data_IF_835646535771
#
_entry.id   IF_835646535771
#
_cell.length_a   1.000
_cell.length_b   1.000
_cell.length_c   1.000
_cell.angle_alpha   90.00
_cell.angle_beta   90.00
_cell.angle_gamma   90.00
#
_symmetry.space_group_name_H-M   'P 1'
#
loop_
_entity.id
_entity.type
_entity.pdbx_description
1 polymer ?
#
# COMPACT_ATOMS: atom_id res chain seq x y z
N UNK A 1 -25.22 -11.58 83.54
CA UNK A 1 -25.87 -11.27 82.25
C UNK A 1 -26.38 -10.56 82.03
N UNK A 2 -26.93 -10.16 80.50
CA UNK A 2 -27.32 -9.05 79.22
C UNK A 2 -26.53 -8.85 78.53
N UNK A 3 -25.33 -9.53 77.33
CA UNK A 3 -25.31 -9.33 76.08
C UNK A 3 -26.15 -8.45 75.02
N UNK A 4 -25.69 -7.66 74.74
CA UNK A 4 -25.95 -6.62 73.80
C UNK A 4 -25.75 -6.84 72.69
N UNK A 5 -26.85 -7.31 71.99
CA UNK A 5 -27.20 -7.84 70.52
C UNK A 5 -27.25 -5.83 69.42
N UNK A 6 -25.71 -5.28 69.49
CA UNK A 6 -26.21 -4.14 68.70
C UNK A 6 -24.87 -4.17 68.31
N UNK A 7 -24.01 -5.03 67.56
CA UNK A 7 -22.89 -5.19 66.96
C UNK A 7 -22.76 -5.87 65.82
N UNK A 8 -23.90 -6.66 65.46
CA UNK A 8 -23.85 -8.16 64.34
C UNK A 8 -24.62 -7.19 62.92
N UNK A 9 -25.43 -6.07 63.36
CA UNK A 9 -26.09 -6.05 62.16
C UNK A 9 -25.43 -4.10 61.51
N UNK A 10 -24.25 -4.15 62.03
CA UNK A 10 -23.75 -2.80 60.97
C UNK A 10 -22.77 -3.18 60.23
N UNK A 11 -22.25 -5.24 60.24
CA UNK A 11 -21.58 -5.45 59.02
C UNK A 11 -22.00 -6.16 58.06
N UNK A 12 -23.46 -6.05 58.14
CA UNK A 12 -24.36 -6.58 56.53
C UNK A 12 -24.44 -5.26 55.73
N UNK A 13 -24.90 -4.57 56.34
CA UNK A 13 -25.03 -2.88 55.50
C UNK A 13 -24.28 -2.31 54.34
N UNK A 14 -22.93 -2.67 54.75
CA UNK A 14 -21.47 -1.92 54.05
C UNK A 14 -20.60 -2.77 52.95
N UNK A 15 -21.66 -4.15 52.86
CA UNK A 15 -21.24 -4.85 51.94
C UNK A 15 -22.28 -4.85 50.47
N UNK A 16 -23.35 -4.37 50.24
CA UNK A 16 -24.21 -3.95 49.04
C UNK A 16 -24.39 -3.49 48.23
N UNK A 17 -23.23 -2.50 48.41
CA UNK A 17 -23.11 -1.11 47.61
C UNK A 17 -22.55 -1.11 47.12
N UNK A 18 -21.37 -2.42 47.22
CA UNK A 18 -20.66 -2.47 46.08
C UNK A 18 -20.72 -2.97 44.08
N UNK A 19 -22.04 -2.99 44.07
CA UNK A 19 -21.91 -3.87 42.74
C UNK A 19 -23.39 -2.74 42.17
N UNK A 20 -22.95 -2.27 41.46
CA UNK A 20 -23.35 -0.78 40.45
C UNK A 20 -22.74 0.11 40.11
N UNK A 21 -21.47 0.30 39.91
CA UNK A 21 -20.76 1.81 39.04
C UNK A 21 -20.88 1.17 37.35
N UNK A 22 -22.05 0.92 37.08
CA UNK A 22 -21.87 1.28 35.29
C UNK A 22 -20.87 2.57 34.78
N UNK A 23 -19.61 2.48 35.20
CA UNK A 23 -18.74 3.08 34.64
C UNK A 23 -19.80 2.87 32.74
N UNK A 24 -20.14 3.50 32.32
CA UNK A 24 -20.74 4.00 31.28
C UNK A 24 -19.40 4.14 30.50
N UNK A 25 -18.68 3.96 29.70
CA UNK A 25 -17.55 4.25 28.78
C UNK A 25 -18.22 5.75 28.37
N UNK A 26 -17.58 6.90 29.34
CA UNK A 26 -17.92 7.89 28.67
C UNK A 26 -17.38 8.57 27.99
N UNK A 27 -16.88 8.03 26.31
CA UNK A 27 -16.04 8.25 25.65
C UNK A 27 -16.88 8.65 24.41
N UNK A 28 -17.75 9.59 25.06
CA UNK A 28 -18.24 11.01 24.30
C UNK A 28 -17.78 11.99 24.19
N UNK A 29 -16.42 12.40 24.22
CA UNK A 29 -16.05 13.85 24.03
C UNK A 29 -16.97 14.11 22.85
N UNK A 30 -18.03 14.76 23.01
CA UNK A 30 -18.71 15.69 21.56
C UNK A 30 -17.54 16.62 21.05
N UNK A 31 -17.50 16.51 19.95
CA UNK A 31 -16.28 17.28 19.34
C UNK A 31 -16.29 18.48 19.18
N UNK A 32 -15.82 19.41 19.70
CA UNK A 32 -15.60 20.51 20.17
C UNK A 32 -16.25 21.30 19.01
N UNK A 33 -17.32 21.79 19.60
CA UNK A 33 -18.94 22.28 18.66
C UNK A 33 -18.05 23.24 17.66
N UNK A 34 -18.54 22.89 15.88
CA UNK A 34 -18.38 23.93 15.26
C UNK A 34 -18.20 25.17 15.39
N UNK A 35 -16.91 25.93 15.56
CA UNK A 35 -17.14 27.64 16.19
C UNK A 35 -17.65 27.92 15.32
N UNK A 36 -18.52 29.42 15.37
CA UNK A 36 -18.82 30.03 14.23
C UNK A 36 -18.44 30.24 12.89
N UNK A 37 -16.98 30.47 13.32
CA UNK A 37 -15.44 30.92 12.79
C UNK A 37 -15.32 29.78 11.64
N UNK A 38 -15.05 28.74 12.13
CA UNK A 38 -14.50 27.15 10.91
C UNK A 38 -16.15 27.21 9.63
N UNK A 39 -17.10 27.67 9.96
CA UNK A 39 -17.43 27.31 9.13
C UNK A 39 -17.77 29.01 8.08
N UNK A 40 -17.64 29.78 8.75
CA UNK A 40 -17.33 31.02 8.05
C UNK A 40 -16.24 31.36 7.23
N UNK A 41 -15.31 30.35 7.66
CA UNK A 41 -13.89 30.18 6.96
C UNK A 41 -14.22 29.25 5.72
N UNK A 42 -14.92 28.07 6.23
CA UNK A 42 -15.07 27.07 4.75
C UNK A 42 -16.11 27.68 3.83
N UNK A 43 -16.92 28.21 4.37
CA UNK A 43 -18.13 29.31 3.22
C UNK A 43 -17.26 30.23 2.13
N UNK A 44 -15.63 30.60 3.00
CA UNK A 44 -15.22 32.31 2.75
C UNK A 44 -14.13 31.34 1.66
N UNK A 45 -14.04 29.88 1.64
CA UNK A 45 -12.86 29.17 1.03
C UNK A 45 -14.01 28.66 -0.40
N UNK A 46 -15.00 28.36 0.52
CA UNK A 46 -15.65 27.72 -1.05
C UNK A 46 -16.04 28.63 -2.46
N UNK A 47 -16.26 29.92 -1.48
CA UNK A 47 -16.82 31.47 -2.58
C UNK A 47 -15.38 31.78 -3.17
N UNK A 48 -14.40 31.65 -2.52
CA UNK A 48 -12.82 31.95 -2.97
C UNK A 48 -12.79 31.06 -4.59
N UNK A 49 -12.94 29.61 -4.51
CA UNK A 49 -12.75 28.45 -4.96
C UNK A 49 -14.05 28.91 -6.37
N UNK A 50 -14.76 29.37 -6.21
CA UNK A 50 -16.15 29.50 -7.22
C UNK A 50 -15.41 30.90 -7.90
N UNK A 51 -15.00 31.75 -7.10
CA UNK A 51 -14.47 33.36 -7.97
C UNK A 51 -12.79 32.80 -8.54
N UNK A 52 -12.16 31.81 -8.24
CA UNK A 52 -10.75 31.18 -9.32
C UNK A 52 -9.81 32.17 -8.56
N UNK A 53 -10.54 32.52 -7.13
CA UNK A 53 -8.68 32.79 -5.95
C UNK A 53 -8.35 31.70 -5.23
N UNK A 54 -8.80 30.76 -5.43
CA UNK A 54 -8.59 29.20 -4.91
C UNK A 54 -8.69 28.26 -6.03
N UNK A 55 -7.46 28.08 -6.38
CA UNK A 55 -7.42 26.60 -7.14
C UNK A 55 -7.55 25.22 -6.31
N UNK A 56 -8.77 24.51 -6.52
CA UNK A 56 -9.20 23.31 -5.94
C UNK A 56 -8.57 21.93 -6.40
N UNK A 57 -7.20 21.25 -6.17
CA UNK A 57 -7.08 20.51 -6.44
C UNK A 57 -7.07 19.17 -6.01
N UNK A 58 -7.36 18.10 -6.71
CA UNK A 58 -7.58 16.67 -6.27
C UNK A 58 -6.29 16.25 -5.33
N UNK A 59 -6.52 15.12 -4.43
CA UNK A 59 -5.55 13.92 -3.78
C UNK A 59 -4.23 13.95 -4.78
N UNK A 60 -4.75 13.40 -5.95
CA UNK A 60 -3.70 12.93 -6.87
C UNK A 60 -3.11 13.61 -7.15
N UNK A 61 -3.84 15.15 -7.67
CA UNK A 61 -2.51 16.25 -8.47
C UNK A 61 -2.06 17.24 -7.36
N UNK A 62 -2.22 16.79 -5.88
CA UNK A 62 -1.34 17.19 -5.09
C UNK A 62 0.03 16.51 -5.15
N UNK A 63 -0.03 14.96 -5.06
CA UNK A 63 0.63 14.07 -4.45
C UNK A 63 1.99 14.23 -5.81
N UNK A 64 1.15 14.11 -7.04
CA UNK A 64 2.39 14.54 -8.28
C UNK A 64 2.46 15.94 -8.45
N UNK A 65 2.63 16.97 -7.97
CA UNK A 65 3.41 18.39 -7.27
C UNK A 65 4.67 17.50 -7.24
N UNK A 66 4.90 16.47 -5.89
CA UNK A 66 6.15 15.91 -5.92
C UNK A 66 6.89 14.92 -6.36
N UNK A 67 8.20 14.79 -6.47
CA UNK A 67 8.50 13.52 -7.23
C UNK A 67 9.45 12.76 -6.47
N UNK A 68 9.30 11.70 -5.25
CA UNK A 68 10.06 11.25 -4.12
C UNK A 68 11.34 11.07 -4.42
N UNK A 69 11.89 11.34 -3.06
CA UNK A 69 13.56 11.55 -3.34
C UNK A 69 14.15 13.26 -3.28
N UNK A 70 13.38 14.06 -4.11
CA UNK A 70 13.67 15.40 -4.26
C UNK A 70 13.48 15.83 -3.11
N UNK A 71 13.87 17.25 -3.19
CA UNK A 71 13.84 18.42 -2.26
C UNK A 71 12.82 18.54 -1.99
N UNK A 72 12.21 18.85 -0.90
CA UNK A 72 10.31 19.36 -0.43
C UNK A 72 10.23 20.40 -0.99
N UNK A 73 8.53 20.48 -1.80
CA UNK A 73 8.07 21.85 -2.49
C UNK A 73 7.64 22.46 -1.91
N UNK A 74 8.10 23.44 -1.39
CA UNK A 74 6.77 25.06 -1.26
C UNK A 74 5.92 24.90 -2.00
N UNK A 75 4.60 25.32 -1.29
CA UNK A 75 3.69 25.65 -2.66
C UNK A 75 3.35 27.34 -1.99
N UNK A 76 3.93 27.84 -3.15
CA UNK A 76 3.49 29.23 -2.72
C UNK A 76 1.98 29.93 -3.91
N UNK A 77 1.30 28.96 -4.55
CA UNK A 77 -0.13 29.00 -4.96
C UNK A 77 -0.66 28.61 -4.53
N UNK A 78 -2.15 29.68 -4.44
CA UNK A 78 -3.46 29.65 -3.48
C UNK A 78 -4.08 28.31 -3.92
N UNK A 79 -3.77 27.30 -3.88
CA UNK A 79 -3.89 25.67 -3.62
C UNK A 79 -4.56 25.68 -2.18
N UNK A 80 -5.93 24.61 -2.43
CA UNK A 80 -6.79 24.06 -1.73
C UNK A 80 -6.76 22.30 -1.94
N UNK A 81 -6.84 21.65 -0.64
CA UNK A 81 -7.01 19.79 -0.82
C UNK A 81 -8.40 20.12 -0.40
N UNK A 82 -9.17 19.03 -0.47
CA UNK A 82 -10.06 18.81 0.13
C UNK A 82 -10.07 17.01 0.23
N UNK A 83 -10.64 16.78 1.56
CA UNK A 83 -10.50 14.92 1.32
C UNK A 83 -11.08 14.58 2.63
N UNK A 84 -11.75 13.48 3.09
CA UNK A 84 -12.16 12.76 4.17
C UNK A 84 -11.11 11.90 4.96
N UNK A 85 -11.02 12.30 6.55
CA UNK A 85 -10.31 11.99 7.56
C UNK A 85 -10.73 10.07 7.38
N UNK A 86 -9.17 9.20 7.70
CA UNK A 86 -9.38 7.97 7.32
C UNK A 86 -8.85 7.09 8.94
N UNK A 87 -8.00 7.92 9.46
CA UNK A 87 -6.85 7.33 10.48
C UNK A 87 -7.74 8.61 11.79
N UNK A 88 -6.80 7.28 13.06
CA UNK A 88 -7.09 8.45 14.28
C UNK A 88 -6.51 8.06 15.22
N UNK A 89 -5.26 9.08 16.25
CA UNK A 89 -4.85 9.14 16.85
C UNK A 89 -4.88 8.48 18.09
N UNK A 90 -6.55 8.30 18.18
CA UNK A 90 -7.25 7.51 19.67
C UNK A 90 -6.70 6.32 20.06
N UNK A 91 -6.32 4.96 19.26
CA UNK A 91 -6.00 4.30 19.87
C UNK A 91 -4.25 4.15 19.89
N UNK A 92 -3.53 5.32 19.51
CA UNK A 92 -2.21 5.32 19.76
C UNK A 92 -1.26 4.69 18.53
N UNK A 93 -2.20 4.08 17.58
CA UNK A 93 -1.25 3.45 16.48
C UNK A 93 -0.51 5.07 14.88
N UNK A 94 -1.41 5.40 15.49
CA UNK A 94 -1.25 6.67 14.71
C UNK A 94 -0.81 8.22 15.89
N UNK A 95 0.43 8.81 15.40
CA UNK A 95 0.93 9.70 16.60
C UNK A 95 1.57 10.86 15.32
N UNK A 96 0.68 12.42 15.95
CA UNK A 96 1.19 13.17 15.14
C UNK A 96 1.23 13.76 13.61
N UNK A 97 -0.63 12.72 13.42
CA UNK A 97 -0.14 12.62 12.12
C UNK A 97 -1.68 12.09 11.63
N UNK A 98 -2.38 12.17 10.60
CA UNK A 98 -3.69 11.63 10.57
C UNK A 98 -3.53 11.22 8.93
N UNK A 99 -4.49 10.32 7.96
CA UNK A 99 -4.06 10.17 6.81
C UNK A 99 -5.87 10.80 5.93
N UNK A 100 -5.78 11.27 5.05
CA UNK A 100 -7.34 11.86 4.10
C UNK A 100 -7.47 11.03 3.04
N UNK A 101 -8.51 11.06 2.20
CA UNK A 101 -8.57 10.07 1.23
C UNK A 101 -9.92 10.86 0.49
N UNK A 102 -9.89 10.72 -0.66
CA UNK A 102 -10.46 11.72 -1.68
C UNK A 102 -11.98 11.36 -1.84
N UNK A 103 -12.29 10.67 -1.20
CA UNK A 103 -13.71 10.41 -1.15
C UNK A 103 -14.46 8.97 -0.38
N UNK A 104 -15.44 9.33 0.53
CA UNK A 104 -15.95 8.58 1.59
C UNK A 104 -15.77 7.23 1.37
N UNK A 105 -16.08 6.61 0.19
CA UNK A 105 -16.45 5.39 -0.02
C UNK A 105 -15.77 4.95 -1.36
N UNK A 106 -14.97 3.85 -1.91
CA UNK A 106 -13.81 3.39 -3.04
C UNK A 106 -13.05 4.77 -3.21
N UNK A 107 -12.52 4.83 -2.61
CA UNK A 107 -11.17 6.07 -2.89
C UNK A 107 -10.37 6.22 -4.03
N UNK A 108 -10.06 6.90 -4.87
CA UNK A 108 -9.07 6.88 -5.64
C UNK A 108 -7.15 7.14 -5.18
N UNK A 109 -7.20 7.81 -4.32
CA UNK A 109 -6.20 8.66 -4.06
C UNK A 109 -5.80 9.03 -2.38
N UNK A 110 -4.88 8.89 -1.42
CA UNK A 110 -5.21 9.47 -0.26
C UNK A 110 -3.57 9.93 -0.01
N UNK A 111 -3.55 10.67 0.99
CA UNK A 111 -2.13 11.30 1.85
C UNK A 111 -2.15 11.72 3.21
N UNK A 112 -0.93 11.55 3.90
CA UNK A 112 -0.60 11.77 5.08
C UNK A 112 -0.45 13.49 5.34
N UNK A 113 -0.60 13.72 6.63
CA UNK A 113 -1.10 14.77 6.60
C UNK A 113 -0.27 15.02 8.22
N UNK A 114 0.66 15.64 8.33
CA UNK A 114 1.58 15.18 9.33
C UNK A 114 2.14 17.41 10.13
N UNK A 115 1.33 16.37 11.84
CA UNK A 115 0.94 17.86 12.20
C UNK A 115 0.95 17.51 13.73
N UNK A 116 1.96 18.73 14.18
CA UNK A 116 1.95 19.03 15.44
C UNK A 116 0.76 19.28 16.85
N UNK A 117 -0.38 18.13 16.41
CA UNK A 117 -1.33 18.04 17.29
C UNK A 117 -1.69 16.47 18.09
N UNK A 118 -1.83 16.86 19.53
CA UNK A 118 -2.29 15.39 20.28
C UNK A 118 -3.45 15.42 20.50
N UNK A 119 -4.15 14.17 20.55
CA UNK A 119 -5.78 13.80 20.26
C UNK A 119 -6.22 14.39 19.21
N UNK A 120 -5.90 13.96 18.22
CA UNK A 120 -6.25 14.90 16.75
C UNK A 120 -7.77 14.77 16.78
N UNK A 121 -8.22 13.15 16.94
CA UNK A 121 -9.42 12.69 16.63
C UNK A 121 -10.43 13.34 17.05
N UNK A 122 -10.26 14.50 18.51
CA UNK A 122 -11.10 15.15 19.22
C UNK A 122 -11.49 16.39 18.10
N UNK A 123 -10.92 16.83 17.45
CA UNK A 123 -10.96 18.00 16.04
C UNK A 123 -11.12 17.47 14.63
N UNK A 124 -10.65 16.17 14.33
CA UNK A 124 -10.47 15.17 13.05
C UNK A 124 -10.92 13.80 13.04
N UNK A 125 -12.36 13.62 13.19
CA UNK A 125 -12.36 12.29 13.50
C UNK A 125 -12.41 11.88 12.28
N UNK A 126 -12.91 10.23 12.60
CA UNK A 126 -12.74 9.40 11.26
C UNK A 126 -14.16 10.15 10.29
N UNK A 127 -14.11 9.87 8.98
CA UNK A 127 -14.97 10.52 8.44
C UNK A 127 -15.20 12.21 7.65
N UNK A 128 -14.82 13.02 9.11
CA UNK A 128 -14.31 14.36 8.79
C UNK A 128 -14.26 14.52 7.89
N UNK A 129 -14.99 15.41 6.90
CA UNK A 129 -14.67 16.57 5.65
C UNK A 129 -13.51 17.45 6.16
N UNK A 130 -12.82 17.68 5.64
CA UNK A 130 -11.60 18.72 5.49
C UNK A 130 -10.93 19.65 4.91
N UNK A 131 -10.96 20.90 4.90
CA UNK A 131 -9.69 20.98 3.46
C UNK A 131 -8.65 21.93 3.66
N UNK A 132 -7.41 21.56 3.03
CA UNK A 132 -6.19 22.14 3.46
C UNK A 132 -5.96 23.39 2.38
N UNK A 133 -5.97 24.86 3.31
CA UNK A 133 -5.18 25.53 2.28
C UNK A 133 -3.34 25.57 2.10
N UNK A 134 -2.72 24.83 0.82
CA UNK A 134 -1.71 24.62 0.85
C UNK A 134 -0.36 25.69 0.65
N UNK A 135 -0.63 26.83 0.25
CA UNK A 135 -0.06 27.88 0.50
C UNK A 135 0.68 28.09 1.65
N UNK A 136 2.36 28.00 1.63
CA UNK A 136 3.07 28.40 2.92
C UNK A 136 3.17 27.01 3.50
N UNK A 137 3.06 25.46 2.92
CA UNK A 137 3.15 24.55 3.32
C UNK A 137 4.18 24.03 2.64
N UNK A 138 4.83 22.79 2.78
CA UNK A 138 5.38 21.65 2.02
C UNK A 138 4.99 20.45 1.56
N UNK A 139 4.92 19.69 0.61
CA UNK A 139 4.88 18.95 0.02
C UNK A 139 5.92 17.97 -0.04
N UNK A 140 6.24 16.84 0.77
CA UNK A 140 7.42 15.97 0.18
C UNK A 140 7.73 15.12 1.35
N UNK A 141 8.46 14.09 1.75
CA UNK A 141 8.84 13.15 2.35
C UNK A 141 8.75 13.32 3.84
N UNK A 142 8.53 12.83 5.38
CA UNK A 142 8.92 12.88 6.99
C UNK A 142 10.28 12.40 6.66
N UNK A 143 10.31 11.04 6.16
CA UNK A 143 11.82 10.63 6.51
C UNK A 143 12.01 10.20 4.75
N UNK A 144 12.89 10.98 4.45
CA UNK A 144 13.62 11.18 3.10
C UNK A 144 13.72 9.47 2.01
N UNK A 145 13.10 9.51 1.00
CA UNK A 145 13.13 8.29 0.46
C UNK A 145 12.46 6.94 1.01
N UNK A 146 11.45 7.48 2.12
CA UNK A 146 10.55 6.34 2.31
C UNK A 146 9.42 5.86 1.57
N UNK A 147 9.17 7.26 0.82
CA UNK A 147 8.44 6.54 -0.42
C UNK A 147 6.46 8.04 0.04
N UNK A 148 6.46 8.01 0.98
CA UNK A 148 5.47 8.33 1.56
C UNK A 148 5.08 9.90 1.39
N UNK A 149 4.40 10.19 0.53
CA UNK A 149 3.74 11.96 -0.20
C UNK A 149 3.27 12.23 1.33
N UNK A 150 3.76 13.84 1.56
CA UNK A 150 3.35 14.20 2.93
C UNK A 150 2.84 15.82 2.91
N UNK A 151 1.81 16.06 3.66
CA UNK A 151 1.88 17.69 4.06
C UNK A 151 2.19 17.91 5.12
N UNK A 152 3.37 18.95 4.97
CA UNK A 152 3.90 19.15 6.06
C UNK A 152 4.29 20.75 6.20
N UNK A 153 4.34 21.71 7.16
CA UNK A 153 4.78 22.69 7.96
C UNK A 153 5.62 23.39 7.38
N UNK A 154 7.06 23.02 7.41
CA UNK A 154 7.90 23.34 7.52
C UNK A 154 9.27 22.33 6.98
N UNK A 155 10.45 22.46 6.48
CA UNK A 155 11.87 21.59 6.13
C UNK A 155 12.12 21.53 7.58
N UNK A 156 12.37 20.26 7.59
CA UNK A 156 12.95 19.93 9.02
C UNK A 156 14.24 20.58 9.46
N UNK A 157 14.75 20.75 10.25
CA UNK A 157 16.29 21.91 10.64
C UNK A 157 17.40 21.31 10.64
N UNK A 158 17.39 20.04 10.64
CA UNK A 158 18.30 18.76 10.88
C UNK A 158 18.60 18.14 9.00
N UNK A 159 17.62 18.22 8.34
CA UNK A 159 17.97 17.36 6.86
C UNK A 159 16.70 18.43 6.38
N UNK A 160 17.97 18.79 5.23
CA UNK A 160 16.83 19.91 4.06
C UNK A 160 15.98 19.34 3.42
N UNK A 161 16.14 17.58 3.15
CA UNK A 161 15.68 16.78 2.20
C UNK A 161 14.07 15.86 2.71
N UNK A 162 13.55 16.46 4.23
CA UNK A 162 12.81 15.97 5.01
C UNK A 162 11.91 17.23 5.18
N UNK A 163 10.85 16.88 5.26
CA UNK A 163 9.50 17.80 6.30
C UNK A 163 9.35 17.44 7.61
N UNK A 164 8.59 18.52 8.26
CA UNK A 164 8.18 18.43 9.77
C UNK A 164 6.88 18.67 9.80
N UNK A 165 6.38 18.70 10.76
CA UNK A 165 4.72 18.54 11.63
C UNK A 165 4.37 20.25 10.86
N UNK A 166 3.40 20.65 10.21
CA UNK A 166 2.11 21.73 10.59
C UNK A 166 2.20 21.66 12.03
N UNK A 167 2.61 22.84 12.39
CA UNK A 167 2.64 23.26 13.82
C UNK A 167 1.33 24.14 14.36
N UNK A 168 0.71 24.02 15.51
CA UNK A 168 -0.60 24.19 15.97
C UNK A 168 -1.04 25.55 15.76
N UNK A 169 0.56 26.50 16.01
CA UNK A 169 0.39 27.80 15.39
C UNK A 169 0.05 28.00 13.83
N UNK A 170 0.24 27.33 12.97
CA UNK A 170 -0.27 27.16 11.38
C UNK A 170 -1.79 26.13 11.03
N UNK A 171 -1.88 25.36 12.13
CA UNK A 171 -3.03 24.57 12.10
C UNK A 171 -4.45 25.80 11.50
N UNK A 172 -4.78 26.45 12.78
CA UNK A 172 -5.86 27.41 12.15
C UNK A 172 -5.96 28.33 11.26
N UNK A 173 -5.09 28.67 10.16
CA UNK A 173 -4.86 29.24 8.97
C UNK A 173 -4.73 28.33 7.99
N UNK A 174 -4.63 26.79 7.72
CA UNK A 174 -4.23 25.64 7.06
C UNK A 174 -5.82 24.77 7.22
N UNK A 175 -5.99 24.00 8.07
CA UNK A 175 -6.83 22.99 8.12
C UNK A 175 -7.94 23.61 8.55
N UNK A 176 -8.62 23.30 8.04
CA UNK A 176 -10.13 23.80 8.32
C UNK A 176 -11.50 22.59 8.22
N UNK A 177 -12.26 22.16 9.05
CA UNK A 177 -12.94 20.85 9.27
C UNK A 177 -14.46 21.42 9.06
N UNK A 178 -15.10 20.78 8.01
CA UNK A 178 -16.31 20.70 7.84
C UNK A 178 -17.28 20.15 8.30
N UNK A 179 -19.06 20.90 9.22
CA UNK A 179 -19.73 20.17 10.05
C UNK A 179 -19.53 18.44 8.90
N UNK A 180 -19.94 18.28 8.19
CA UNK A 180 -19.84 17.26 7.56
C UNK A 180 -19.01 15.84 7.77
N UNK A 181 -19.94 14.74 8.84
CA UNK A 181 -18.89 13.75 8.70
C UNK A 181 -19.66 12.49 7.79
N UNK A 182 -19.01 11.80 7.33
CA UNK A 182 -19.37 10.97 6.87
C UNK A 182 -19.13 8.68 7.18
N UNK A 183 -19.65 8.43 7.03
CA UNK A 183 -19.44 7.05 7.21
C UNK A 183 -18.32 6.40 6.16
N UNK A 184 -17.23 6.54 6.72
CA UNK A 184 -16.24 5.56 5.41
C UNK A 184 -16.20 4.21 5.21
N UNK A 185 -16.18 4.18 3.71
CA UNK A 185 -16.42 2.57 3.01
C UNK A 185 -15.49 2.37 2.62
N UNK A 186 -14.40 1.17 2.75
CA UNK A 186 -13.06 0.75 2.41
C UNK A 186 -13.20 0.92 1.18
N UNK A 187 -12.13 0.46 -0.06
CA UNK A 187 -11.81 -0.04 -0.90
C UNK A 187 -11.28 -1.33 -0.87
N UNK A 188 -12.15 -2.86 -1.26
CA UNK A 188 -12.16 -3.91 -1.44
C UNK A 188 -11.14 -4.05 -2.43
N UNK A 189 -9.52 -4.59 -2.23
CA UNK A 189 -8.77 -4.71 -3.15
C UNK A 189 -8.14 -5.87 -3.09
N UNK A 190 -8.01 -6.46 -4.28
CA UNK A 190 -7.09 -7.78 -3.96
C UNK A 190 -5.92 -7.53 -3.54
N UNK A 191 -5.69 -8.88 -3.13
CA UNK A 191 -4.29 -8.67 -1.93
C UNK A 191 -2.99 -8.63 -2.43
N UNK A 192 -2.85 -9.53 -4.14
CA UNK A 192 -1.85 -8.93 -5.45
C UNK A 192 -2.21 -7.89 -5.37
N UNK A 193 -3.56 -6.55 -5.80
CA UNK A 193 -3.25 -5.64 -6.39
C UNK A 193 -2.61 -4.37 -6.24
N UNK A 194 -2.34 -4.90 -4.38
CA UNK A 194 -2.05 -3.55 -3.52
C UNK A 194 -0.72 -2.95 -4.04
N UNK A 195 -0.62 -1.91 -4.16
CA UNK A 195 0.90 -1.54 -4.70
C UNK A 195 0.81 0.17 -3.82
N UNK A 196 1.77 1.14 -4.58
CA UNK A 196 2.21 2.09 -4.28
C UNK A 196 1.20 3.22 -4.35
N UNK A 197 0.24 3.09 -5.73
CA UNK A 197 -0.55 3.94 -5.74
C UNK A 197 -1.68 3.88 -4.58
N UNK A 198 -2.20 2.69 -3.77
CA UNK A 198 -2.73 2.99 -2.82
C UNK A 198 -2.21 3.33 -1.59
N UNK A 199 -1.21 3.98 -1.51
CA UNK A 199 -0.56 4.24 -0.25
C UNK A 199 -1.15 5.69 0.22
N UNK A 200 -1.92 5.84 1.38
CA UNK A 200 -2.40 6.49 2.21
C UNK A 200 -3.87 6.50 1.89
N UNK A 201 -4.73 5.52 1.18
CA UNK A 201 -5.87 5.34 1.16
C UNK A 201 -6.45 3.67 2.29
N UNK A 202 -7.79 4.10 2.74
CA UNK A 202 -8.30 2.96 3.56
C UNK A 202 -8.96 1.98 2.81
N UNK A 203 -8.40 0.78 2.90
CA UNK A 203 -8.75 -0.54 2.42
C UNK A 203 -9.16 -1.77 3.02
N UNK A 204 -10.08 -2.95 2.48
CA UNK A 204 -10.61 -3.74 3.01
C UNK A 204 -9.72 -4.91 2.47
N UNK A 205 -8.46 -6.10 3.14
CA UNK A 205 -8.36 -7.33 2.57
C UNK A 205 -9.02 -8.44 2.96
N UNK A 206 -10.01 -9.41 2.27
CA UNK A 206 -10.60 -10.24 2.39
C UNK A 206 -9.66 -11.87 2.46
N UNK A 207 -10.34 -12.69 3.15
CA UNK A 207 -10.19 -14.36 3.27
C UNK A 207 -7.81 -13.97 3.62
N UNK A 208 -7.82 -13.15 4.38
CA UNK A 208 -6.55 -12.95 5.02
C UNK A 208 -6.20 -13.40 6.11
N UNK A 209 -5.54 -13.87 6.86
CA UNK A 209 -5.17 -14.41 8.03
C UNK A 209 -3.91 -14.01 8.41
N UNK A 210 -3.45 -14.31 9.94
CA UNK A 210 -1.99 -14.18 10.56
C UNK A 210 -1.35 -15.75 10.61
N UNK A 211 -0.04 -15.58 9.94
CA UNK A 211 1.16 -16.73 9.84
C UNK A 211 0.59 -17.27 11.36
N UNK A 212 1.03 -19.22 10.84
CA UNK A 212 0.47 -20.05 11.71
C UNK A 212 1.42 -20.34 13.27
N UNK A 213 2.67 -19.65 12.62
CA UNK A 213 3.67 -19.13 13.91
C UNK A 213 3.61 -17.90 15.03
N UNK A 214 2.53 -17.18 14.58
CA UNK A 214 2.04 -16.17 15.72
C UNK A 214 1.04 -16.34 16.44
N UNK A 215 0.33 -17.81 16.65
CA UNK A 215 -0.33 -18.14 16.83
C UNK A 215 -0.26 -18.47 19.06
N UNK A 216 -1.21 -17.12 19.27
CA UNK A 216 -0.43 -16.67 21.10
C UNK A 216 0.62 -15.05 20.73
N UNK A 217 0.54 -15.03 19.76
CA UNK A 217 1.00 -13.70 20.10
C UNK A 217 0.37 -12.30 20.04
N UNK A 218 1.16 -11.62 20.59
CA UNK A 218 -0.18 -10.19 20.84
C UNK A 218 0.60 -9.19 19.32
N UNK A 219 -0.40 -8.18 18.75
CA UNK A 219 0.05 -7.65 18.12
C UNK A 219 1.24 -6.99 18.06
N UNK A 220 1.91 -6.37 19.01
CA UNK A 220 3.02 -5.88 19.31
C UNK A 220 4.05 -7.11 19.87
N UNK A 221 4.96 -7.44 19.51
CA UNK A 221 6.24 -8.13 20.23
C UNK A 221 6.61 -7.26 21.55
N UNK A 222 6.79 -7.64 22.84
CA UNK A 222 6.81 -7.27 23.77
C UNK A 222 8.66 -6.74 23.94
N UNK A 223 9.07 -7.22 23.13
CA UNK A 223 10.85 -7.10 22.93
C UNK A 223 11.23 -5.60 22.23
N UNK A 224 10.44 -5.44 21.39
CA UNK A 224 10.36 -4.34 20.28
C UNK A 224 10.29 -2.99 21.12
N UNK A 225 11.11 -2.13 20.51
CA UNK A 225 10.64 -0.58 21.37
C UNK A 225 9.79 0.15 20.93
N UNK A 226 9.58 0.35 19.35
CA UNK A 226 8.80 0.59 18.25
C UNK A 226 7.73 0.19 18.00
N UNK A 227 7.68 -0.09 16.39
CA UNK A 227 6.71 -0.77 15.92
C UNK A 227 7.32 -2.71 15.54
N UNK A 228 6.14 -3.51 15.43
CA UNK A 228 5.99 -4.59 15.43
C UNK A 228 5.33 -4.53 14.31
N UNK A 229 5.71 -5.42 13.15
CA UNK A 229 5.47 -5.88 12.14
C UNK A 229 4.76 -7.12 11.82
N UNK A 230 3.41 -7.78 11.77
CA UNK A 230 3.26 -9.22 11.84
C UNK A 230 2.77 -9.26 10.43
N UNK A 231 3.36 -10.54 9.82
CA UNK A 231 2.89 -11.16 8.58
C UNK A 231 1.70 -11.84 8.54
N UNK A 232 0.77 -10.89 7.99
CA UNK A 232 -0.62 -11.65 7.36
C UNK A 232 -0.34 -12.22 5.90
N UNK A 233 -1.09 -13.58 5.39
CA UNK A 233 -1.05 -14.75 4.46
C UNK A 233 -2.38 -14.17 4.11
N UNK A 234 -2.60 -14.54 2.20
CA UNK A 234 -3.68 -15.20 1.88
C UNK A 234 -3.23 -16.24 1.09
N UNK A 235 -4.63 -17.55 0.72
CA UNK A 235 -3.72 -18.07 -0.81
C UNK A 235 -3.95 -17.29 -2.05
N UNK A 236 -3.26 -17.75 -2.71
CA UNK A 236 -3.50 -17.30 -4.38
C UNK A 236 -2.98 -18.77 -5.17
N UNK A 237 -3.73 -19.64 -5.31
CA UNK A 237 -3.20 -20.40 -6.27
C UNK A 237 -2.88 -21.88 -6.14
N UNK A 238 -1.28 -21.66 -5.77
CA UNK A 238 -0.88 -22.77 -5.76
C UNK A 238 0.23 -22.57 -4.24
N UNK A 239 -0.05 -21.38 -4.28
CA UNK A 239 0.99 -20.66 -2.67
C UNK A 239 0.32 -19.78 -1.84
N UNK A 240 0.78 -19.15 -1.16
CA UNK A 240 0.64 -18.14 -0.18
C UNK A 240 1.15 -16.95 -0.89
N UNK A 241 0.22 -15.75 -0.38
CA UNK A 241 1.04 -14.38 -0.43
C UNK A 241 1.00 -13.78 0.49
N UNK A 242 2.09 -12.50 1.06
CA UNK A 242 1.78 -12.24 1.92
C UNK A 242 2.01 -10.64 2.56
N UNK A 243 1.53 -10.11 3.30
CA UNK A 243 1.90 -8.54 3.67
C UNK A 243 2.30 -8.40 5.19
N UNK A 244 2.50 -6.96 5.58
CA UNK A 244 2.58 -6.90 6.68
C UNK A 244 1.91 -5.85 7.70
N UNK A 245 1.20 -6.71 8.37
CA UNK A 245 0.63 -5.46 9.46
C UNK A 245 1.66 -4.98 10.44
N UNK A 246 1.53 -3.67 10.35
CA UNK A 246 2.87 -2.95 11.30
C UNK A 246 1.82 -1.93 12.50
N UNK A 247 2.35 -2.06 13.60
CA UNK A 247 1.30 -1.95 14.67
C UNK A 247 2.66 -1.07 15.73
N UNK A 248 2.20 -0.26 15.97
CA UNK A 248 2.68 0.64 17.44
C UNK A 248 3.01 -0.05 18.50
N UNK A 249 3.85 -0.12 19.15
CA UNK A 249 3.95 -0.53 21.10
C UNK A 249 3.22 0.79 21.79
N UNK A 250 3.26 1.62 21.34
CA UNK A 250 2.28 2.55 22.05
C UNK A 250 0.85 2.99 21.77
N UNK A 251 0.68 1.79 21.02
CA UNK A 251 -0.85 1.55 20.55
C UNK A 251 -1.57 1.08 22.17
N UNK A 252 -2.46 0.95 22.29
CA UNK A 252 -3.52 0.54 23.33
C UNK A 252 -3.98 -0.97 23.30
N UNK A 253 -3.64 -1.49 22.14
CA UNK A 253 -4.40 -2.72 21.80
C UNK A 253 -3.05 -3.51 21.36
N UNK A 254 -1.64 -3.21 21.57
CA UNK A 254 -0.44 -3.55 21.08
C UNK A 254 -0.05 -5.19 22.50
N UNK A 255 -0.62 -5.55 23.45
CA UNK A 255 -0.58 -6.44 24.16
C UNK A 255 -1.97 -7.48 23.79
N UNK A 256 -2.71 -7.36 22.95
CA UNK A 256 -4.29 -7.97 22.49
C UNK A 256 -3.62 -8.90 21.42
N UNK A 257 -3.91 -9.88 21.84
CA UNK A 257 -3.36 -11.34 21.27
C UNK A 257 -4.20 -11.15 19.52
N UNK A 258 -3.58 -11.89 18.82
CA UNK A 258 -3.55 -11.90 17.25
C UNK A 258 -4.88 -12.78 17.19
N UNK A 259 -5.45 -12.90 16.42
CA UNK A 259 -7.01 -13.87 16.01
C UNK A 259 -6.30 -14.57 15.14
N UNK A 260 -6.54 -15.69 15.46
CA UNK A 260 -6.54 -17.18 14.98
C UNK A 260 -7.29 -17.85 13.54
N UNK A 261 -8.33 -17.11 13.37
CA UNK A 261 -9.04 -17.50 12.37
C UNK A 261 -8.19 -16.62 11.46
N UNK A 262 -8.87 -16.72 9.69
CA UNK A 262 -9.12 -15.95 8.37
C UNK A 262 -10.39 -15.09 8.65
N UNK A 263 -10.45 -14.11 7.66
CA UNK A 263 -11.17 -12.75 7.25
C UNK A 263 -11.49 -12.10 7.15
N UNK A 264 -11.19 -10.61 7.37
CA UNK A 264 -10.81 -9.60 6.52
C UNK A 264 -10.23 -8.69 7.80
N UNK A 265 -9.52 -7.91 6.88
CA UNK A 265 -8.59 -6.34 7.92
C UNK A 265 -9.03 -5.14 6.96
N UNK A 266 -9.64 -4.29 7.70
CA UNK A 266 -9.54 -2.56 7.03
C UNK A 266 -8.46 -2.04 7.92
N UNK A 267 -7.44 -1.49 6.71
CA UNK A 267 -6.25 -0.87 7.01
C UNK A 267 -5.85 0.40 6.05
N UNK A 268 -5.31 1.17 6.49
CA UNK A 268 -4.43 2.25 6.05
C UNK A 268 -3.42 1.94 5.25
N UNK A 269 -3.18 1.57 4.01
CA UNK A 269 -1.93 1.87 3.23
C UNK A 269 -0.64 2.38 3.36
N UNK A 270 0.56 1.92 3.91
CA UNK A 270 1.48 2.57 4.40
C UNK A 270 2.59 2.16 3.90
N UNK A 271 3.94 2.48 4.35
CA UNK A 271 5.17 2.09 4.18
C UNK A 271 5.84 2.26 5.34
N UNK A 272 7.06 1.08 5.92
CA UNK A 272 7.31 1.12 6.88
C UNK A 272 8.08 2.05 6.75
N UNK A 273 9.38 2.24 7.76
CA UNK A 273 9.84 3.40 8.63
C UNK A 273 10.89 3.18 7.66
N UNK A 274 11.61 2.69 6.72
CA UNK A 274 12.63 2.08 5.88
C UNK A 274 12.39 2.81 4.12
N UNK A 275 10.84 2.53 4.08
CA UNK A 275 10.09 2.66 2.81
C UNK A 275 10.52 0.97 1.90
N UNK A 276 10.96 0.54 2.70
CA UNK A 276 11.34 -0.77 1.99
C UNK A 276 9.97 -1.76 1.48
N UNK A 277 9.14 -2.08 2.57
CA UNK A 277 8.21 -2.57 2.04
C UNK A 277 6.89 -1.92 2.54
N UNK A 278 5.38 -2.32 2.04
CA UNK A 278 4.40 -1.96 2.11
C UNK A 278 3.67 -2.52 2.91
N UNK A 279 3.60 -1.84 4.50
CA UNK A 279 2.69 -2.16 5.22
C UNK A 279 1.55 -1.59 5.47
N UNK A 280 0.44 -1.95 6.34
CA UNK A 280 -1.18 -1.55 6.81
C UNK A 280 -1.03 -1.73 7.92
N UNK A 281 -1.25 -0.72 8.18
CA UNK A 281 -1.72 -0.14 9.55
C UNK A 281 -3.19 0.26 9.93
N UNK A 282 -3.68 -0.56 11.05
CA UNK A 282 -5.23 -0.46 11.48
C UNK A 282 -5.48 0.85 12.43
N UNK A 283 -6.78 1.10 12.63
CA UNK A 283 -6.86 2.23 13.53
C UNK A 283 -7.09 1.81 15.05
N UNK A 284 -7.90 0.44 15.02
CA UNK A 284 -7.60 -0.45 16.11
C UNK A 284 -8.24 -1.55 15.53
N UNK A 285 -8.47 -2.90 16.78
CA UNK A 285 -8.31 -3.98 16.58
C UNK A 285 -10.06 -4.47 16.19
N UNK A 286 -11.32 -3.75 16.38
CA UNK A 286 -12.71 -3.40 15.74
C UNK A 286 -12.25 -3.70 14.11
N UNK A 287 -11.17 -2.75 13.78
CA UNK A 287 -10.81 -3.23 11.88
C UNK A 287 -10.60 -4.41 11.61
N UNK A 288 -10.10 -5.33 12.71
CA UNK A 288 -9.74 -7.19 12.19
C UNK A 288 -10.96 -7.96 12.63
N UNK A 289 -11.60 -8.44 11.87
CA UNK A 289 -12.19 -9.21 11.42
C UNK A 289 -12.31 -10.81 11.27
N UNK A 290 -11.80 -12.08 12.47
CA UNK A 290 -11.26 -12.87 11.79
C UNK A 290 -12.45 -14.06 12.17
N UNK A 291 -13.50 -14.43 11.61
CA UNK A 291 -14.18 -15.27 11.55
C UNK A 291 -14.39 -17.04 11.19
N UNK A 292 -13.49 -16.93 10.27
CA UNK A 292 -13.88 -17.35 8.89
C UNK A 292 -12.74 -19.04 8.87
N UNK A 293 -12.41 -19.55 8.46
CA UNK A 293 -11.61 -20.71 8.20
C UNK A 293 -10.50 -20.50 7.37
N UNK A 294 -9.69 -20.52 7.78
CA UNK A 294 -8.13 -20.30 6.63
C UNK A 294 -8.16 -21.07 5.75
N UNK A 295 -7.73 -20.41 4.32
CA UNK A 295 -7.59 -21.06 3.40
C UNK A 295 -6.56 -22.29 2.85
N UNK A 296 -6.25 -23.10 2.48
CA UNK A 296 -5.06 -23.92 2.03
C UNK A 296 -5.17 -23.56 0.89
N UNK A 297 -3.68 -23.37 -0.28
CA UNK A 297 -3.62 -23.40 -1.40
C UNK A 297 -3.68 -24.77 -2.45
N UNK A 298 -4.18 -24.84 -2.91
CA UNK A 298 -4.41 -25.54 -4.14
C UNK A 298 -2.99 -26.59 -3.91
N UNK A 299 -3.41 -27.96 -3.79
CA UNK A 299 -2.01 -29.14 -4.13
C UNK A 299 -0.99 -29.00 -5.59
N UNK A 300 0.15 -28.28 -5.21
CA UNK A 300 0.96 -27.95 -7.01
C UNK A 300 1.33 -29.56 -7.53
N UNK A 301 0.87 -30.50 -6.47
CA UNK A 301 1.45 -31.61 -7.20
C UNK A 301 0.16 -32.73 -7.95
N UNK A 302 -1.31 -31.55 -7.85
CA UNK A 302 -2.50 -31.55 -9.07
C UNK A 302 -2.50 -31.02 -10.17
N UNK A 303 -1.01 -30.37 -10.39
CA UNK A 303 -0.75 -29.09 -11.65
C UNK A 303 0.27 -30.35 -12.38
N UNK A 304 0.69 -31.49 -12.86
CA UNK A 304 1.39 -31.92 -13.83
C UNK A 304 1.86 -31.60 -14.58
N UNK A 305 1.10 -31.08 -15.65
CA UNK A 305 1.36 -30.42 -16.54
C UNK A 305 2.22 -29.33 -16.58
N UNK A 306 3.51 -29.01 -17.68
CA UNK A 306 4.04 -27.89 -17.85
C UNK A 306 3.89 -27.41 -19.36
N UNK A 307 3.33 -25.79 -19.12
CA UNK A 307 2.78 -25.57 -20.56
C UNK A 307 3.95 -24.52 -20.84
N UNK A 308 4.97 -23.91 -19.85
CA UNK A 308 5.72 -22.71 -20.26
C UNK A 308 6.57 -23.45 -19.35
N UNK A 309 8.25 -23.50 -19.53
CA UNK A 309 9.43 -23.70 -18.32
C UNK A 309 10.14 -22.38 -18.88
N UNK A 310 10.69 -21.46 -18.70
CA UNK A 310 12.28 -20.74 -19.19
C UNK A 310 12.95 -19.95 -17.44
N UNK A 311 14.08 -20.72 -17.35
CA UNK A 311 15.15 -20.01 -16.56
C UNK A 311 16.02 -19.52 -17.35
N UNK A 312 16.53 -19.17 -18.34
CA UNK A 312 17.26 -18.64 -19.15
C UNK A 312 18.61 -18.79 -19.10
N UNK A 313 18.60 -20.15 -18.85
CA UNK A 313 20.42 -20.91 -18.05
C UNK A 313 21.23 -20.62 -19.92
N UNK A 314 20.48 -20.85 -20.84
CA UNK A 314 21.11 -21.37 -22.29
C UNK A 314 21.02 -19.93 -22.66
N UNK A 315 20.60 -18.96 -22.47
CA UNK A 315 20.73 -17.41 -23.29
C UNK A 315 21.86 -16.77 -22.82
N UNK A 316 22.39 -15.94 -24.12
CA UNK A 316 23.81 -14.91 -24.43
C UNK A 316 23.43 -14.19 -24.86
N UNK A 317 23.84 -12.48 -24.12
CA UNK A 317 23.85 -11.47 -25.24
C UNK A 317 22.20 -10.52 -25.44
N UNK A 318 21.69 -10.33 -26.45
CA UNK A 318 20.33 -10.37 -26.29
C UNK A 318 19.62 -11.64 -26.39
N UNK A 319 18.14 -11.92 -25.15
CA UNK A 319 17.22 -12.81 -25.57
C UNK A 319 16.99 -13.00 -26.69
N UNK A 320 17.45 -14.43 -27.19
CA UNK A 320 16.63 -15.04 -28.23
C UNK A 320 16.36 -16.48 -28.00
N UNK A 321 15.41 -16.69 -27.17
CA UNK A 321 14.00 -17.96 -26.36
C UNK A 321 13.90 -18.37 -27.85
N UNK A 322 13.59 -19.43 -28.05
CA UNK A 322 12.97 -20.33 -29.42
C UNK A 322 11.56 -19.23 -29.69
N UNK A 323 11.00 -19.18 -30.31
CA UNK A 323 10.11 -18.38 -30.45
C UNK A 323 8.89 -17.55 -29.95
N UNK A 324 10.01 -17.19 -28.86
CA UNK A 324 9.87 -15.94 -28.21
C UNK A 324 10.00 -14.65 -29.08
N UNK A 325 9.97 -13.00 -28.17
CA UNK A 325 9.88 -12.06 -29.65
C UNK A 325 10.81 -11.28 -28.20
N UNK A 326 11.67 -10.41 -28.71
CA UNK A 326 12.35 -9.75 -28.13
C UNK A 326 12.12 -8.35 -28.73
N UNK A 327 11.18 -7.32 -28.66
CA UNK A 327 11.10 -6.40 -29.10
C UNK A 327 11.62 -4.98 -28.63
N UNK A 328 11.96 -3.68 -28.97
CA UNK A 328 12.16 -2.75 -29.08
C UNK A 328 11.08 -1.74 -29.60
N UNK A 329 10.15 -1.36 -28.79
CA UNK A 329 9.28 -0.35 -29.52
C UNK A 329 9.71 1.54 -29.28
N UNK A 330 10.20 1.47 -27.93
CA UNK A 330 11.12 2.78 -28.38
C UNK A 330 12.65 2.89 -27.29
N UNK A 331 13.33 3.13 -27.75
CA UNK A 331 14.78 3.53 -27.60
C UNK A 331 15.73 2.25 -27.82
N UNK A 332 16.95 2.24 -27.03
CA UNK A 332 17.74 1.29 -27.76
C UNK A 332 18.44 0.34 -26.87
N UNK A 333 17.31 -0.17 -25.43
CA UNK A 333 17.84 -1.15 -25.14
C UNK A 333 16.84 -2.34 -25.57
N UNK A 334 17.29 -3.53 -25.20
CA UNK A 334 15.96 -4.35 -25.10
C UNK A 334 16.34 -5.49 -23.68
N UNK A 335 15.83 -7.11 -23.46
CA UNK A 335 15.62 -7.44 -22.85
C UNK A 335 17.32 -8.75 -23.19
N UNK A 336 18.40 -8.69 -21.99
CA UNK A 336 19.53 -8.77 -22.36
C UNK A 336 19.87 -10.53 -21.52
N UNK A 337 20.36 -10.99 -21.44
CA UNK A 337 20.85 -12.52 -20.67
C UNK A 337 22.01 -11.63 -19.81
N UNK A 338 21.92 -11.63 -18.57
CA UNK A 338 22.38 -11.36 -17.19
C UNK A 338 23.08 -12.71 -16.41
N UNK A 339 24.48 -12.61 -15.87
CA UNK A 339 24.81 -13.53 -15.18
C UNK A 339 25.15 -13.17 -13.93
N UNK A 340 24.68 -13.79 -12.90
CA UNK A 340 25.41 -13.69 -11.46
C UNK A 340 25.98 -14.73 -11.03
N UNK A 341 27.77 -14.06 -11.74
CA UNK A 341 28.55 -14.62 -11.10
C UNK A 341 28.92 -15.46 -9.72
N UNK A 342 28.40 -15.24 -8.66
CA UNK A 342 28.21 -15.81 -7.28
C UNK A 342 27.18 -16.52 -7.31
N UNK A 343 25.99 -16.42 -7.85
CA UNK A 343 25.23 -17.90 -7.85
C UNK A 343 25.24 -18.50 -9.23
N UNK A 344 26.37 -18.61 -10.12
CA UNK A 344 26.29 -19.31 -11.69
C UNK A 344 24.94 -19.40 -11.98
N UNK A 345 24.03 -18.39 -11.51
CA UNK A 345 22.67 -18.97 -12.89
C UNK A 345 22.63 -17.57 -13.83
N UNK A 346 21.87 -17.59 -14.96
CA UNK A 346 21.86 -16.95 -15.71
C UNK A 346 20.34 -16.24 -15.81
N UNK A 347 19.95 -14.94 -15.84
CA UNK A 347 18.23 -14.26 -15.63
C UNK A 347 18.06 -13.67 -16.80
N UNK A 348 16.75 -13.07 -17.59
CA UNK A 348 16.78 -11.82 -18.35
C UNK A 348 16.55 -10.61 -17.58
N UNK A 349 17.23 -9.78 -18.23
CA UNK A 349 17.36 -8.45 -17.42
C UNK A 349 16.89 -7.26 -18.71
N UNK A 350 16.72 -6.07 -18.04
CA UNK A 350 16.57 -4.75 -19.06
C UNK A 350 16.55 -3.68 -17.80
N UNK A 351 17.12 -2.49 -18.40
CA UNK A 351 17.30 -0.75 -18.04
C UNK A 351 17.68 -0.30 -18.94
N UNK A 352 17.35 0.94 -18.73
CA UNK A 352 17.79 2.17 -19.75
C UNK A 352 18.70 2.92 -19.09
N UNK A 353 19.45 2.98 -18.00
CA UNK A 353 20.76 3.34 -17.33
C UNK A 353 21.67 3.73 -18.12
N UNK A 354 21.90 5.00 -18.22
CA UNK A 354 23.15 5.63 -19.21
C UNK A 354 22.74 5.35 -20.83
N UNK A 355 21.78 4.98 -20.68
CA UNK A 355 21.16 4.89 -22.45
C UNK A 355 20.94 6.56 -23.30
N UNK A 356 20.61 7.44 -23.02
CA UNK A 356 20.56 8.80 -23.36
C UNK A 356 19.41 8.41 -24.41
N UNK A 357 18.42 7.47 -23.87
CA UNK A 357 17.47 7.29 -24.48
C UNK A 357 16.21 8.12 -23.68
N UNK A 358 15.33 9.32 -24.49
CA UNK A 358 14.15 9.80 -24.17
C UNK A 358 13.22 8.55 -23.44
N UNK A 359 12.96 7.51 -24.26
CA UNK A 359 12.64 7.02 -23.37
C UNK A 359 12.44 5.41 -24.60
N UNK A 360 12.73 4.68 -23.08
CA UNK A 360 12.33 3.04 -23.54
C UNK A 360 11.66 2.40 -23.39
N UNK A 361 10.92 1.37 -24.27
CA UNK A 361 10.27 0.61 -24.06
C UNK A 361 10.37 -0.59 -24.62
N UNK A 362 10.53 -1.22 -23.89
CA UNK A 362 11.26 -3.06 -24.30
C UNK A 362 10.18 -4.28 -23.94
N UNK A 363 9.77 -4.96 -24.96
CA UNK A 363 8.95 -5.99 -24.99
C UNK A 363 9.79 -7.30 -24.24
N UNK A 364 9.22 -8.58 -23.78
CA UNK A 364 9.99 -9.91 -24.08
C UNK A 364 8.27 -10.21 -23.79
N UNK A 365 8.11 -11.42 -25.04
CA UNK A 365 6.65 -11.73 -25.28
C UNK A 365 7.09 -13.03 -25.42
N UNK A 366 6.67 -14.42 -24.53
CA UNK A 366 6.30 -15.86 -24.59
C UNK A 366 6.14 -16.36 -26.01
N UNK A 367 6.74 -17.35 -26.23
CA UNK A 367 6.04 -18.97 -27.41
C UNK A 367 4.44 -18.71 -27.16
N UNK A 368 3.60 -18.75 -28.08
CA UNK A 368 1.85 -19.02 -27.86
C UNK A 368 1.94 -20.38 -27.26
N UNK A 369 1.18 -20.32 -25.97
CA UNK A 369 0.83 -21.40 -25.20
C UNK A 369 -0.89 -21.66 -25.51
N UNK A 370 -0.93 -23.19 -25.46
CA UNK A 370 -2.54 -23.56 -25.84
C UNK A 370 -2.97 -23.83 -24.29
N UNK A 371 -4.33 -22.42 -24.01
CA UNK A 371 -4.72 -22.61 -22.60
C UNK A 371 -6.15 -23.91 -22.90
N UNK A 372 -6.45 -24.21 -24.22
CA UNK A 372 -7.59 -25.27 -24.51
C UNK A 372 -7.34 -26.39 -24.11
N UNK A 373 -5.82 -26.77 -23.99
CA UNK A 373 -5.69 -28.35 -23.25
C UNK A 373 -5.47 -28.71 -21.99
N UNK A 374 -6.22 -27.75 -21.00
CA UNK A 374 -5.79 -28.04 -19.89
C UNK A 374 -7.17 -26.93 -19.40
N UNK A 375 -6.85 -27.63 -17.91
CA UNK A 375 -8.77 -27.06 -17.48
C UNK A 375 -8.25 -26.02 -15.92
N UNK A 376 -7.25 -25.56 -15.71
CA UNK A 376 -6.77 -24.66 -14.77
C UNK A 376 -5.10 -24.48 -14.94
N UNK A 377 -4.67 -23.42 -15.28
CA UNK A 377 -3.30 -22.40 -15.44
C UNK A 377 -2.80 -21.60 -14.38
N UNK A 378 -1.64 -21.57 -13.76
CA UNK A 378 -1.11 -20.93 -13.39
C UNK A 378 0.64 -20.03 -14.18
N UNK A 379 0.58 -19.08 -14.10
CA UNK A 379 1.51 -18.36 -14.21
C UNK A 379 2.37 -17.82 -12.58
N UNK A 380 3.92 -18.50 -12.93
CA UNK A 380 4.46 -17.90 -11.92
C UNK A 380 6.09 -17.34 -12.44
N UNK A 381 6.71 -16.49 -12.00
CA UNK A 381 7.79 -16.23 -12.48
C UNK A 381 8.78 -15.30 -11.35
N UNK A 382 10.16 -15.60 -11.01
CA UNK A 382 10.41 -14.40 -9.86
C UNK A 382 11.24 -13.13 -10.81
N UNK A 383 11.06 -11.47 -10.15
CA UNK A 383 11.87 -11.18 -10.51
C UNK A 383 12.65 -10.27 -9.27
N UNK A 384 13.87 -9.85 -9.98
CA UNK A 384 14.45 -8.75 -9.15
C UNK A 384 14.99 -7.54 -9.72
N UNK A 385 15.78 -6.34 -8.53
CA UNK A 385 15.77 -5.45 -9.02
C UNK A 385 17.55 -4.90 -8.69
N UNK A 386 17.98 -4.30 -9.98
CA UNK A 386 19.43 -3.48 -9.84
C UNK A 386 19.25 -1.82 -9.64
N UNK A 387 18.56 -1.06 -8.62
CA UNK A 387 18.58 0.22 -8.19
C UNK A 387 17.25 0.39 -9.18
N UNK A 388 16.09 -0.06 -8.75
CA UNK A 388 14.94 0.20 -9.68
C UNK A 388 14.39 1.41 -9.09
N UNK A 389 14.30 2.08 -9.82
CA UNK A 389 13.62 3.30 -9.57
C UNK A 389 12.00 3.99 -10.41
N UNK A 390 11.47 4.67 -10.58
CA UNK A 390 10.22 5.26 -11.15
C UNK A 390 10.02 4.34 -12.77
N UNK A 391 11.37 4.01 -12.93
CA UNK A 391 11.02 2.99 -14.53
C UNK A 391 9.64 1.81 -13.89
N UNK A 392 8.98 1.01 -14.46
CA UNK A 392 8.13 0.49 -14.53
C UNK A 392 8.43 -1.44 -15.41
N UNK A 393 8.06 -2.03 -14.32
CA UNK A 393 7.57 -3.55 -15.52
C UNK A 393 6.21 -3.86 -15.12
N UNK A 394 5.98 -4.13 -16.37
CA UNK A 394 4.10 -4.31 -16.73
C UNK A 394 4.26 -6.51 -17.15
N UNK A 395 3.00 -6.84 -16.50
CA UNK A 395 3.39 -8.37 -16.95
C UNK A 395 1.72 -8.19 -17.85
N UNK A 396 1.85 -8.78 -18.82
CA UNK A 396 0.44 -8.75 -20.19
C UNK A 396 0.39 -10.16 -20.27
N UNK A 397 -1.56 -9.76 -20.65
CA UNK A 397 -1.25 -11.22 -21.87
C UNK A 397 -2.38 -11.06 -22.50
N UNK A 398 -2.37 -11.43 -24.17
CA UNK A 398 -3.04 -11.30 -25.11
C UNK A 398 -3.70 -12.81 -25.52
N UNK A 399 -4.48 -12.96 -26.07
CA UNK A 399 -5.12 -14.28 -26.62
C UNK A 399 -5.51 -14.25 -28.01
N UNK A 400 -5.62 -12.52 -28.45
CA UNK A 400 -5.72 -12.06 -29.93
C UNK A 400 -3.94 -11.76 -30.99
N UNK A 401 -3.09 -11.59 -29.76
CA UNK A 401 -1.81 -11.76 -30.92
C UNK A 401 -1.84 -13.34 -31.22
N UNK A 402 -0.80 -12.66 -32.59
CA UNK A 402 -1.23 -13.70 -33.52
C UNK A 402 0.66 -14.30 -33.71
N UNK A 403 1.16 -14.13 -33.05
CA UNK A 403 3.07 -14.20 -32.82
C UNK A 403 3.61 -14.04 -33.45
N UNK A 404 3.26 -12.64 -34.68
CA UNK A 404 4.27 -11.60 -35.36
C UNK A 404 4.17 -10.44 -34.82
N UNK A 405 5.69 -10.36 -34.46
CA UNK A 405 6.33 -8.71 -33.83
C UNK A 405 5.36 -7.49 -35.10
N UNK A 406 5.40 -7.49 -35.78
CA UNK A 406 4.43 -6.36 -36.43
C UNK A 406 2.75 -5.99 -35.79
N UNK A 407 2.42 -7.02 -35.46
CA UNK A 407 0.84 -7.29 -34.82
C UNK A 407 1.20 -6.63 -33.26
N UNK A 408 2.20 -6.73 -33.15
CA UNK A 408 2.16 -6.36 -31.12
C UNK A 408 1.25 -5.57 -30.86
N UNK A 409 1.48 -4.35 -31.73
CA UNK A 409 0.74 -3.00 -31.13
C UNK A 409 -0.92 -2.95 -31.97
N UNK A 410 -1.85 -4.17 -32.77
CA UNK A 410 -2.60 -4.50 -32.77
C UNK A 410 -3.58 -5.25 -32.16
N UNK A 411 -2.40 -5.93 -31.55
CA UNK A 411 -3.13 -6.84 -30.39
C UNK A 411 -3.54 -6.27 -29.01
N UNK A 412 -4.56 -6.95 -28.21
CA UNK A 412 -5.33 -6.71 -27.28
C UNK A 412 -4.40 -6.94 -25.78
N UNK A 413 -3.85 -6.16 -25.27
CA UNK A 413 -2.81 -6.36 -23.97
C UNK A 413 -3.82 -6.26 -22.82
N UNK A 414 -3.80 -7.31 -21.86
CA UNK A 414 -4.20 -7.09 -20.68
C UNK A 414 -3.80 -7.46 -19.25
N UNK A 415 -3.60 -6.01 -18.13
CA UNK A 415 -2.40 -6.50 -17.28
C UNK A 415 -3.19 -7.31 -16.57
N UNK A 416 -2.10 -8.71 -16.14
CA UNK A 416 -1.62 -9.40 -15.09
C UNK A 416 -1.28 -9.24 -13.26
N UNK A 417 -2.59 -8.81 -12.49
CA UNK A 417 -2.15 -8.71 -11.19
C UNK A 417 -0.85 -9.31 -10.34
N UNK A 418 0.28 -9.70 -11.19
CA UNK A 418 1.68 -9.74 -10.76
C UNK A 418 1.97 -9.54 -9.97
N UNK A 419 2.66 -9.79 -9.24
CA UNK A 419 3.52 -9.32 -7.70
C UNK A 419 5.09 -9.05 -8.63
N UNK A 420 5.24 -7.67 -8.73
CA UNK A 420 6.44 -7.45 -9.06
C UNK A 420 7.63 -6.93 -7.99
N UNK A 421 8.46 -7.28 -8.00
CA UNK A 421 9.45 -6.28 -7.20
C UNK A 421 9.60 -5.09 -6.87
N UNK A 422 9.51 -4.29 -6.00
CA UNK A 422 9.45 -2.92 -5.70
C UNK A 422 11.40 -2.29 -5.36
N UNK A 423 10.98 -1.25 -5.53
CA UNK A 423 12.21 -0.22 -5.93
C UNK A 423 12.88 -0.31 -4.64
N UNK A 424 12.25 -0.21 -3.73
CA UNK A 424 13.11 -0.32 -2.38
C UNK A 424 13.74 -1.94 -2.00
N UNK A 425 13.44 -2.96 -2.93
CA UNK A 425 14.12 -4.32 -2.60
C UNK A 425 15.55 -4.09 -1.98
N UNK A 426 16.63 -5.18 -1.95
CA UNK A 426 17.78 -5.41 -1.56
C UNK A 426 18.16 -5.92 -2.95
N UNK A 427 19.17 -5.62 -3.45
CA UNK A 427 20.09 -5.85 -4.70
C UNK A 427 19.98 -7.57 -4.43
N UNK A 428 19.80 -8.51 -5.79
CA UNK A 428 20.08 -9.66 -5.60
C UNK A 428 18.96 -10.69 -4.75
N UNK A 429 17.77 -9.51 -4.38
CA UNK A 429 16.51 -10.39 -3.80
C UNK A 429 15.53 -10.74 -4.50
N UNK A 430 15.16 -11.91 -5.06
CA UNK A 430 14.09 -12.09 -5.76
C UNK A 430 13.04 -12.36 -5.30
N UNK A 431 11.78 -11.95 -5.38
CA UNK A 431 10.38 -11.48 -5.34
C UNK A 431 9.73 -12.46 -6.26
N UNK A 432 8.71 -13.21 -5.56
CA UNK A 432 8.13 -14.46 -6.62
C UNK A 432 6.92 -13.70 -6.78
N UNK A 433 6.39 -14.25 -8.39
CA UNK A 433 5.50 -13.20 -8.95
C UNK A 433 3.91 -13.44 -8.08
N UNK A 434 3.61 -14.44 -7.18
CA UNK A 434 2.91 -15.22 -6.72
C UNK A 434 2.36 -16.01 -8.04
N UNK A 435 1.21 -16.98 -7.74
CA UNK A 435 0.96 -18.01 -8.82
C UNK A 435 -0.39 -17.11 -9.30
N UNK A 436 -0.48 -16.40 -10.66
CA UNK A 436 -1.57 -15.56 -11.71
C UNK A 436 -2.52 -16.85 -12.56
N UNK A 437 -3.53 -16.81 -11.69
CA UNK A 437 -4.92 -17.46 -12.29
C UNK A 437 -4.74 -16.85 -13.89
N UNK A 438 -4.48 -18.08 -14.75
CA UNK A 438 -4.80 -18.01 -16.26
C UNK A 438 -6.22 -18.13 -16.40
N UNK A 439 -7.42 -18.95 -16.02
CA UNK A 439 -7.97 -19.86 -16.45
C UNK A 439 -9.16 -19.53 -16.81
N UNK A 440 -9.46 -17.54 -16.92
CA UNK A 440 -10.09 -16.88 -17.46
C UNK A 440 -9.90 -16.89 -18.98
N UNK A 441 -9.06 -17.52 -19.46
CA UNK A 441 -8.17 -16.82 -20.95
C UNK A 441 -8.60 -18.32 -21.62
N UNK A 442 -8.93 -18.32 -22.80
CA UNK A 442 -8.63 -19.38 -23.50
C UNK A 442 -8.02 -19.23 -25.00
N UNK A 443 -8.13 -20.48 -25.70
CA UNK A 443 -7.09 -20.43 -26.84
C UNK A 443 -5.79 -20.18 -26.77
N UNK A 444 -4.95 -19.76 -27.67
CA UNK A 444 -3.48 -19.70 -27.54
C UNK A 444 -3.13 -18.04 -26.63
N UNK A 445 -2.89 -18.20 -25.66
CA UNK A 445 -2.44 -16.66 -25.40
C UNK A 445 -0.89 -16.53 -24.86
N UNK A 446 -0.68 -15.55 -24.91
CA UNK A 446 1.04 -15.37 -25.40
C UNK A 446 1.21 -13.86 -24.02
N UNK A 447 2.42 -14.35 -23.35
CA UNK A 447 2.34 -13.31 -21.77
C UNK A 447 3.63 -12.61 -21.89
N UNK A 448 3.34 -11.12 -21.71
CA UNK A 448 4.72 -10.03 -22.23
C UNK A 448 5.25 -9.25 -21.04
N UNK A 449 6.21 -9.21 -20.94
CA UNK A 449 6.88 -8.00 -19.79
C UNK A 449 7.40 -7.51 -20.16
N UNK A 450 6.94 -6.12 -20.41
CA UNK A 450 6.71 -4.71 -21.00
C UNK A 450 7.72 -3.99 -19.86
N UNK A 451 8.80 -3.43 -20.24
CA UNK A 451 9.58 -2.59 -19.36
C UNK A 451 9.28 -1.00 -20.04
N UNK A 452 9.18 -0.02 -19.14
CA UNK A 452 9.31 1.08 -19.37
C UNK A 452 9.96 1.97 -18.42
N UNK A 453 10.68 2.96 -18.99
CA UNK A 453 11.78 3.79 -18.39
C UNK A 453 12.52 4.93 -19.32
N UNK A 454 13.27 5.20 -19.39
CA UNK A 454 13.85 6.13 -19.75
C UNK A 454 15.82 6.47 -19.16
N UNK A 455 16.42 7.36 -19.93
CA UNK A 455 18.25 7.74 -19.35
C UNK A 455 18.13 8.31 -18.66
N UNK A 456 17.33 9.16 -17.82
CA UNK A 456 17.16 9.75 -16.51
C UNK A 456 17.34 8.73 -15.40
N UNK A 457 18.36 9.12 -14.41
CA UNK A 457 18.75 8.54 -13.22
C UNK A 457 17.54 8.32 -12.19
N UNK A 458 16.33 9.24 -12.49
CA UNK A 458 15.22 8.53 -11.83
C UNK A 458 14.20 7.77 -12.15
N UNK A 459 14.38 7.39 -13.28
CA UNK A 459 13.59 6.73 -14.00
C UNK A 459 14.18 5.46 -14.84
N UNK A 460 15.48 4.84 -14.72
CA UNK A 460 16.64 4.46 -15.27
C UNK A 460 17.00 2.72 -14.58
N UNK A 461 16.00 2.73 -14.04
CA UNK A 461 15.47 1.45 -13.00
C UNK A 461 16.24 -0.10 -14.03
N UNK A 462 16.57 -0.75 -13.29
CA UNK A 462 16.97 -2.20 -14.02
C UNK A 462 15.60 -3.15 -13.33
N UNK A 463 15.48 -3.98 -14.09
CA UNK A 463 14.89 -5.33 -13.50
C UNK A 463 15.71 -6.79 -14.19
N UNK A 464 15.56 -7.35 -13.53
CA UNK A 464 15.65 -8.80 -13.54
C UNK A 464 14.33 -9.78 -13.58
N UNK A 465 13.94 -10.87 -14.56
CA UNK A 465 13.15 -11.49 -14.77
C UNK A 465 13.75 -13.02 -14.86
N UNK A 466 13.13 -14.50 -14.51
CA UNK A 466 13.96 -15.63 -14.19
C UNK A 466 12.29 -16.56 -13.64
N UNK A 467 12.63 -17.86 -13.86
CA UNK A 467 12.36 -19.02 -14.06
C UNK A 467 10.68 -18.88 -14.00
N UNK A 468 10.02 -18.37 -15.52
CA UNK A 468 8.97 -18.23 -16.20
C UNK A 468 8.04 -19.31 -16.04
N UNK A 469 7.21 -20.29 -15.62
CA UNK A 469 6.58 -21.33 -15.52
C UNK A 469 4.96 -21.01 -15.14
N UNK A 470 4.27 -21.58 -15.99
CA UNK A 470 3.12 -22.04 -16.14
C UNK A 470 3.01 -23.67 -16.08
N UNK A 471 2.01 -23.89 -14.72
CA UNK A 471 2.17 -24.98 -14.36
C UNK A 471 -0.01 -25.30 -14.49
N UNK A 472 0.09 -26.52 -15.05
CA UNK A 472 -1.02 -26.47 -15.30
C UNK A 472 -1.97 -28.79 -15.42
N UNK A 473 -3.44 -28.11 -14.75
CA UNK A 473 -4.26 -29.45 -14.73
C UNK A 473 -4.72 -30.01 -16.03
#
# INVERSE_FOLDING_TARGET
MKTNKISTLLFFVIISISFITCVEDGDFTVPESLGIEENEDIAKILDSISTGDLQMKTIQQVKELYIIGNDPLEITSNIVVKGYVISSDKSGNFYKEFYMQDAPENPVSGIKVALNLSNSYNKFNIGREIYIRLKGLYIGETNSGNGIITIGGKIKSTDITEIENITVNQIPNHIYRSETTKEIIPKIIDFAGINETDIGTFITLENVFFEANLSGKSYVDPKEDFDTQRKIQTCLGLGYDELLVETSSFSRFSNETLPEKAGSINAIVSKDFGGNFIVLNINNTNDVVMTEERCSPLPIADFTTILLDENFDDESGDIDVLNWINYREEGTKSWRSYTDSYAQSKAARVGSKNSGDVSTISWLITEGVDLDTTTQEFLSFETSNSFSNGSELQVLISTDFNGNENSINLATWFVLPAKIVSDGENFKNWIHSTYIDLSNYSGTAYIAFKYSGNGNVNFDGTYELDNVVINAK
#
